data_IF_508596034841
#
_entry.id   IF_508596034841
#
_cell.length_a   1.000
_cell.length_b   1.000
_cell.length_c   1.000
_cell.angle_alpha   90.00
_cell.angle_beta   90.00
_cell.angle_gamma   90.00
#
_symmetry.space_group_name_H-M   'P 1'
#
loop_
_entity.id
_entity.type
_entity.pdbx_description
1 polymer ?
#
# COMPACT_ATOMS: atom_id res chain seq x y z
N UNK A 1 -13.42 -12.15 -26.23
CA UNK A 1 -14.25 -11.89 -25.40
C UNK A 1 -14.97 -12.85 -24.36
N UNK A 2 -15.17 -13.63 -24.13
CA UNK A 2 -15.38 -14.76 -23.25
C UNK A 2 -14.69 -15.13 -22.53
N UNK A 3 -13.27 -15.42 -22.79
CA UNK A 3 -11.80 -15.59 -21.85
C UNK A 3 -11.79 -14.66 -21.04
N UNK A 4 -12.33 -13.12 -21.64
CA UNK A 4 -12.04 -11.98 -20.99
C UNK A 4 -13.00 -11.74 -20.04
N UNK A 5 -14.32 -11.97 -20.41
CA UNK A 5 -15.38 -11.68 -19.37
C UNK A 5 -14.66 -13.16 -18.34
N UNK A 6 -14.23 -14.04 -18.21
CA UNK A 6 -14.23 -15.20 -17.61
C UNK A 6 -12.81 -14.75 -16.32
N UNK A 7 -12.07 -13.71 -16.92
CA UNK A 7 -10.80 -12.88 -15.90
C UNK A 7 -11.02 -12.00 -15.16
N UNK A 8 -12.15 -11.31 -15.55
CA UNK A 8 -12.74 -10.26 -15.01
C UNK A 8 -13.49 -10.71 -13.96
N UNK A 9 -14.37 -11.80 -14.01
CA UNK A 9 -15.16 -12.39 -13.20
C UNK A 9 -14.08 -13.22 -12.08
N UNK A 10 -12.99 -13.57 -12.49
CA UNK A 10 -12.38 -14.46 -11.55
C UNK A 10 -11.55 -13.13 -10.58
N UNK A 11 -11.13 -11.69 -11.12
CA UNK A 11 -10.76 -10.84 -10.29
C UNK A 11 -11.51 -10.32 -9.51
N UNK A 12 -12.59 -9.89 -9.77
CA UNK A 12 -13.49 -9.77 -8.98
C UNK A 12 -14.23 -10.47 -7.93
N UNK A 13 -14.33 -11.91 -7.80
CA UNK A 13 -14.37 -12.84 -7.04
C UNK A 13 -13.56 -12.58 -6.05
N UNK A 14 -11.96 -12.99 -6.25
CA UNK A 14 -10.93 -12.67 -5.77
C UNK A 14 -10.50 -11.57 -4.99
N UNK A 15 -11.02 -10.71 -5.45
CA UNK A 15 -10.95 -9.29 -4.56
C UNK A 15 -12.27 -9.66 -3.16
N UNK A 16 -13.77 -9.82 -3.69
CA UNK A 16 -14.48 -10.02 -2.23
C UNK A 16 -13.89 -11.06 -1.54
N UNK A 17 -12.61 -12.37 -1.92
CA UNK A 17 -12.24 -12.65 -1.07
C UNK A 17 -11.35 -12.29 -0.25
N UNK A 18 -10.30 -11.55 -0.86
CA UNK A 18 -9.58 -10.50 -0.18
C UNK A 18 -9.83 -9.60 0.87
N UNK A 19 -11.13 -8.73 0.38
CA UNK A 19 -11.52 -8.30 1.47
C UNK A 19 -12.37 -8.48 2.57
N UNK A 20 -12.61 -9.81 2.72
CA UNK A 20 -13.21 -10.77 3.28
C UNK A 20 -11.69 -10.65 4.60
N UNK A 21 -11.12 -11.32 4.03
CA UNK A 21 -9.33 -11.79 4.69
C UNK A 21 -8.90 -10.23 5.55
N UNK A 22 -8.95 -9.46 4.77
CA UNK A 22 -8.44 -8.02 5.33
C UNK A 22 -9.31 -7.76 6.60
N UNK A 23 -10.56 -7.67 6.65
CA UNK A 23 -11.68 -7.62 7.59
C UNK A 23 -11.25 -8.38 8.66
N UNK A 24 -10.74 -9.55 8.45
CA UNK A 24 -10.19 -11.11 9.75
C UNK A 24 -8.86 -10.54 10.45
N UNK A 25 -7.96 -10.00 9.27
CA UNK A 25 -6.89 -9.67 9.48
C UNK A 25 -6.73 -7.97 10.36
N UNK A 26 -7.93 -7.35 10.07
CA UNK A 26 -7.72 -6.20 11.05
C UNK A 26 -8.93 -6.64 12.40
N UNK A 27 -9.56 -7.28 12.30
CA UNK A 27 -9.92 -7.93 13.79
C UNK A 27 -8.96 -8.72 14.39
N UNK A 28 -7.91 -9.28 13.92
CA UNK A 28 -6.81 -9.58 14.94
C UNK A 28 -5.91 -8.81 15.28
N UNK A 29 -5.42 -7.71 14.27
CA UNK A 29 -4.66 -7.05 14.72
C UNK A 29 -5.61 -6.14 16.37
N UNK A 30 -6.60 -5.59 15.95
CA UNK A 30 -6.59 -5.39 16.98
C UNK A 30 -6.91 -5.71 18.07
N UNK A 31 -7.46 -7.30 18.07
CA UNK A 31 -7.24 -8.58 19.77
C UNK A 31 -5.83 -8.45 20.15
N UNK A 32 -4.94 -8.99 19.28
CA UNK A 32 -3.38 -8.75 19.18
C UNK A 32 -3.36 -7.31 20.18
N UNK A 33 -4.18 -6.07 19.78
CA UNK A 33 -3.28 -4.97 20.70
C UNK A 33 -3.79 -5.08 21.90
N UNK A 34 -5.04 -5.23 22.11
CA UNK A 34 -5.76 -5.78 23.46
C UNK A 34 -4.85 -6.71 24.59
N UNK A 35 -4.52 -7.68 23.94
CA UNK A 35 -3.47 -9.00 24.56
C UNK A 35 -2.50 -7.93 24.87
N UNK A 36 -1.53 -7.41 23.96
CA UNK A 36 -0.38 -6.98 24.10
C UNK A 36 -0.61 -6.08 25.64
N UNK A 37 -1.79 -5.39 25.97
CA UNK A 37 -2.25 -4.07 26.61
C UNK A 37 -1.87 -5.27 28.17
N UNK A 38 -3.06 -6.52 27.94
CA UNK A 38 -2.68 -7.22 29.06
C UNK A 38 -2.17 -8.05 29.93
N UNK A 39 -1.44 -8.11 28.53
CA UNK A 39 0.17 -9.54 29.40
C UNK A 39 1.43 -8.25 29.90
N UNK A 40 1.39 -6.71 29.24
CA UNK A 40 1.83 -5.70 29.94
C UNK A 40 1.84 -5.49 31.22
N UNK A 41 0.28 -5.53 31.53
CA UNK A 41 -0.34 -5.25 32.57
C UNK A 41 0.36 -5.85 34.34
N UNK A 42 -0.18 -7.53 33.53
CA UNK A 42 0.50 -8.42 34.13
C UNK A 42 1.76 -9.06 34.22
N UNK A 43 2.76 -8.34 33.72
CA UNK A 43 4.07 -8.44 33.06
C UNK A 43 4.59 -7.52 34.90
N UNK A 44 3.93 -6.48 34.34
CA UNK A 44 4.35 -5.13 35.15
C UNK A 44 3.79 -5.55 36.48
N UNK A 45 2.86 -5.87 36.54
CA UNK A 45 2.33 -6.66 38.39
C UNK A 45 3.20 -7.57 39.01
N UNK A 46 3.49 -8.94 38.28
CA UNK A 46 4.29 -9.85 38.14
C UNK A 46 6.01 -9.26 39.16
N UNK A 47 6.79 -8.44 37.97
CA UNK A 47 7.47 -7.36 38.81
C UNK A 47 7.60 -7.23 39.52
N UNK A 48 6.83 -6.13 40.22
CA UNK A 48 6.18 -5.16 41.63
C UNK A 48 6.40 -6.65 42.55
N UNK A 49 5.72 -7.78 42.33
CA UNK A 49 5.69 -8.64 43.35
C UNK A 49 6.51 -9.72 43.54
N UNK A 50 7.58 -9.27 42.80
CA UNK A 50 8.96 -10.24 42.91
C UNK A 50 8.98 -11.48 42.33
N UNK A 51 8.15 -12.01 41.32
CA UNK A 51 7.83 -13.30 40.92
C UNK A 51 8.18 -13.10 39.64
N UNK A 52 10.11 -13.09 39.54
CA UNK A 52 10.52 -12.99 38.75
C UNK A 52 10.69 -14.18 37.67
N UNK A 53 10.14 -15.46 37.92
CA UNK A 53 9.86 -16.61 37.35
C UNK A 53 8.29 -16.71 36.21
N UNK A 54 7.47 -15.77 36.96
CA UNK A 54 6.40 -15.51 36.00
C UNK A 54 6.15 -14.10 34.76
N UNK A 55 7.02 -13.07 35.78
CA UNK A 55 7.50 -12.06 34.38
C UNK A 55 8.06 -12.59 33.16
N UNK A 56 9.26 -13.16 33.70
CA UNK A 56 9.66 -14.36 32.32
C UNK A 56 8.90 -14.56 31.75
N UNK A 57 8.39 -15.49 32.08
CA UNK A 57 7.46 -15.94 30.78
C UNK A 57 6.02 -15.28 30.18
N UNK A 58 5.49 -14.74 30.51
CA UNK A 58 5.02 -13.29 30.37
C UNK A 58 5.77 -12.55 29.21
N UNK A 59 6.86 -12.11 29.68
CA UNK A 59 8.03 -11.40 28.74
C UNK A 59 7.74 -12.32 26.76
N UNK A 60 8.54 -13.42 27.68
CA UNK A 60 8.22 -14.28 26.35
C UNK A 60 7.43 -14.22 25.40
N UNK A 61 5.89 -14.50 26.24
CA UNK A 61 4.68 -14.47 25.27
C UNK A 61 4.57 -13.17 24.74
N UNK A 62 4.46 -12.54 25.16
CA UNK A 62 4.55 -10.60 24.82
C UNK A 62 5.57 -10.83 23.67
N UNK A 63 6.65 -11.26 23.30
CA UNK A 63 7.21 -11.16 22.67
C UNK A 63 6.82 -12.35 21.27
N UNK A 64 6.13 -13.20 21.87
CA UNK A 64 5.75 -14.09 20.41
C UNK A 64 4.55 -13.64 19.98
N UNK A 65 3.57 -12.82 20.73
CA UNK A 65 2.51 -12.19 20.60
C UNK A 65 2.84 -10.68 19.16
N UNK A 66 4.25 -9.97 19.85
CA UNK A 66 4.25 -8.80 18.32
C UNK A 66 4.92 -9.72 17.30
N UNK A 67 5.34 -10.84 17.24
CA UNK A 67 6.05 -11.21 16.11
C UNK A 67 5.15 -11.67 15.23
N UNK A 68 3.63 -12.35 15.79
CA UNK A 68 2.38 -12.95 15.27
C UNK A 68 1.49 -11.59 15.01
N UNK A 69 1.99 -10.42 15.41
CA UNK A 69 1.18 -9.62 15.13
C UNK A 69 1.85 -8.70 13.95
N UNK A 70 3.19 -8.69 14.10
CA UNK A 70 3.88 -7.89 13.20
C UNK A 70 3.20 -8.73 11.33
N UNK A 71 3.70 -10.08 12.10
CA UNK A 71 3.14 -11.17 10.62
C UNK A 71 1.70 -10.77 10.00
N UNK A 72 0.70 -10.56 10.62
CA UNK A 72 -0.65 -10.10 10.52
C UNK A 72 -0.50 -9.00 9.67
N UNK A 73 0.07 -7.68 10.17
CA UNK A 73 0.52 -6.59 9.64
C UNK A 73 0.47 -6.63 8.23
N UNK A 74 1.87 -7.52 8.18
CA UNK A 74 2.67 -7.66 6.71
C UNK A 74 1.66 -8.25 5.73
N UNK A 75 0.83 -9.28 6.43
CA UNK A 75 -0.15 -9.63 5.28
C UNK A 75 -1.14 -8.90 5.25
N UNK A 76 -1.77 -8.37 5.89
CA UNK A 76 -3.04 -7.33 5.55
C UNK A 76 -1.92 -5.97 4.52
N UNK A 77 -0.74 -5.77 4.39
CA UNK A 77 -0.08 -4.93 3.39
C UNK A 77 -0.18 -5.54 2.31
N UNK A 78 0.14 -6.57 2.40
CA UNK A 78 0.20 -7.17 1.10
C UNK A 78 -0.72 -7.60 0.34
N UNK A 79 -1.90 -7.98 0.91
CA UNK A 79 -3.65 -7.84 0.47
C UNK A 79 -4.14 -6.76 0.38
N UNK A 80 -3.69 -5.79 1.11
CA UNK A 80 -4.05 -4.47 0.49
C UNK A 80 -3.15 -4.03 -0.90
N UNK A 81 -2.26 -4.28 -1.14
CA UNK A 81 -1.49 -4.24 -2.16
C UNK A 81 -1.66 -5.01 -3.64
N UNK A 82 -2.58 -5.98 -3.00
CA UNK A 82 -3.07 -6.65 -4.23
C UNK A 82 -4.37 -6.03 -4.61
N UNK A 83 -5.51 -5.72 -3.59
CA UNK A 83 -6.40 -5.13 -3.96
C UNK A 83 -6.51 -3.73 -5.22
N UNK A 84 -5.31 -2.92 -4.62
CA UNK A 84 -5.02 -2.06 -5.53
C UNK A 84 -4.25 -2.74 -7.12
N UNK A 85 -4.15 -3.67 -6.98
CA UNK A 85 -3.36 -4.36 -8.75
C UNK A 85 -4.72 -4.56 -9.23
N UNK A 86 -5.41 -5.35 -8.56
CA UNK A 86 -6.67 -5.58 -9.15
C UNK A 86 -7.93 -4.74 -9.59
N UNK A 87 -7.75 -3.52 -8.83
CA UNK A 87 -8.36 -2.39 -9.36
C UNK A 87 -8.00 -2.07 -10.85
N UNK A 88 -6.44 -1.80 -10.66
CA UNK A 88 -5.78 -1.13 -12.19
C UNK A 88 -5.88 -2.46 -13.57
N UNK A 89 -6.00 -3.55 -13.05
CA UNK A 89 -6.43 -4.96 -14.01
C UNK A 89 -8.01 -4.92 -14.61
N UNK A 90 -8.79 -4.13 -13.34
CA UNK A 90 -10.39 -4.19 -13.94
C UNK A 90 -10.30 -2.55 -15.15
N UNK A 91 -9.69 -1.76 -14.52
CA UNK A 91 -10.09 -0.67 -15.62
C UNK A 91 -8.95 -0.51 -16.64
N UNK A 92 -8.19 -1.48 -16.87
CA UNK A 92 -7.56 -2.07 -18.17
C UNK A 92 -8.39 -3.20 -18.73
N UNK A 93 -8.86 -3.81 -18.37
CA UNK A 93 -10.15 -4.72 -18.73
C UNK A 93 -11.52 -3.48 -19.54
N UNK A 94 -11.93 -2.67 -18.53
CA UNK A 94 -13.14 -1.34 -19.39
C UNK A 94 -12.32 -0.61 -20.64
N UNK A 95 -10.78 -0.42 -20.68
CA UNK A 95 -10.47 0.28 -21.86
C UNK A 95 -10.38 -0.68 -22.76
N UNK A 96 -9.74 -1.63 -22.48
CA UNK A 96 -9.95 -2.96 -23.91
C UNK A 96 -11.45 -3.15 -24.24
N UNK A 97 -12.51 -2.97 -23.67
CA UNK A 97 -13.71 -3.09 -24.47
C UNK A 97 -14.25 -1.84 -25.77
N UNK A 98 -13.42 -0.64 -24.96
CA UNK A 98 -13.41 0.37 -26.11
C UNK A 98 -12.33 0.47 -27.17
N UNK A 99 -11.40 -0.21 -26.91
CA UNK A 99 -10.05 -0.15 -28.07
C UNK A 99 -10.47 -1.52 -29.36
N UNK A 100 -11.17 -2.86 -28.68
CA UNK A 100 -11.80 -3.93 -29.60
C UNK A 100 -12.17 -2.83 -31.16
N UNK A 101 -13.40 -2.31 -30.87
CA UNK A 101 -14.02 -1.21 -32.12
C UNK A 101 -13.29 -0.28 -32.52
N UNK A 102 -12.46 0.32 -31.64
CA UNK A 102 -11.62 1.25 -32.42
C UNK A 102 -10.88 0.67 -32.92
N UNK A 103 -10.52 -0.41 -33.28
CA UNK A 103 -9.41 -0.98 -33.73
C UNK A 103 -9.81 -1.12 -35.23
N UNK A 104 -10.99 -1.91 -35.38
CA UNK A 104 -11.70 -2.04 -35.99
C UNK A 104 -12.22 -1.43 -36.97
N UNK A 105 -12.99 0.22 -36.52
CA UNK A 105 -12.99 0.99 -37.25
C UNK A 105 -11.37 1.99 -38.25
N UNK A 106 -10.33 1.81 -37.00
CA UNK A 106 -9.70 1.91 -37.80
C UNK A 106 -9.11 1.01 -38.91
N UNK A 107 -9.41 -0.48 -38.83
CA UNK A 107 -8.92 -1.29 -39.86
C UNK A 107 -10.25 -0.86 -41.45
N UNK A 108 -11.42 -0.25 -40.83
CA UNK A 108 -12.22 -0.41 -42.20
C UNK A 108 -11.43 1.05 -42.68
N UNK A 109 -11.75 2.30 -42.24
CA UNK A 109 -11.06 3.55 -42.76
C UNK A 109 -9.68 3.20 -43.59
N UNK A 110 -8.59 2.10 -43.09
CA UNK A 110 -7.76 2.10 -43.93
C UNK A 110 -7.82 0.92 -45.52
N UNK A 111 -9.19 0.22 -45.14
CA UNK A 111 -9.61 -0.30 -46.09
C UNK A 111 -9.85 0.42 -47.50
N UNK A 112 -10.66 1.40 -47.38
CA UNK A 112 -11.63 2.57 -47.64
C UNK A 112 -10.61 3.12 -48.45
N UNK A 113 -9.47 4.13 -47.67
CA UNK A 113 -8.56 4.52 -47.93
C UNK A 113 -7.56 4.08 -48.75
N UNK A 114 -7.48 2.65 -49.10
CA UNK A 114 -6.31 2.08 -50.03
C UNK A 114 -7.06 1.74 -51.10
N UNK A 115 -8.56 1.44 -51.24
CA UNK A 115 -9.00 1.55 -52.01
C UNK A 115 -9.13 3.16 -53.27
N UNK A 116 -9.41 4.25 -52.74
CA UNK A 116 -9.32 5.51 -53.21
C UNK A 116 -8.26 6.31 -53.25
N UNK A 117 -7.19 5.74 -52.58
CA UNK A 117 -5.81 6.21 -52.43
C UNK A 117 -4.74 5.51 -51.80
N UNK A 118 -4.07 4.44 -52.55
CA UNK A 118 -3.23 3.51 -52.41
C UNK A 118 -2.04 3.63 -51.60
N UNK A 119 -2.00 5.62 -52.14
CA UNK A 119 -0.61 5.46 -51.76
C UNK A 119 -0.21 6.39 -50.19
N UNK A 120 -1.34 6.18 -49.42
CA UNK A 120 -2.19 6.81 -48.69
C UNK A 120 -2.12 5.44 -47.64
N UNK A 121 -2.47 4.57 -47.68
CA UNK A 121 -2.21 3.16 -47.11
C UNK A 121 -1.27 2.94 -46.53
N UNK A 122 0.48 2.76 -46.67
CA UNK A 122 1.53 2.74 -45.80
C UNK A 122 1.10 3.23 -44.30
N UNK A 123 1.02 4.92 -44.12
CA UNK A 123 0.74 5.43 -42.90
C UNK A 123 -0.48 4.96 -42.19
N UNK A 124 -1.57 4.29 -42.58
CA UNK A 124 -2.28 3.81 -41.88
C UNK A 124 -2.22 2.55 -41.29
N UNK A 125 -1.51 1.48 -42.04
CA UNK A 125 -0.67 -0.22 -41.84
C UNK A 125 -0.11 0.17 -40.83
N UNK A 126 1.01 1.77 -40.62
CA UNK A 126 1.78 1.74 -39.20
C UNK A 126 0.86 1.98 -37.96
N UNK A 127 -0.43 2.60 -38.14
CA UNK A 127 -0.87 2.68 -37.20
C UNK A 127 -1.51 1.25 -36.58
N UNK A 128 -2.23 0.68 -37.70
CA UNK A 128 -2.86 -0.61 -37.28
C UNK A 128 -1.69 -1.35 -36.65
N UNK A 129 -0.92 -1.51 -37.34
CA UNK A 129 0.22 -2.40 -36.59
C UNK A 129 0.45 -2.26 -35.26
N UNK A 130 0.79 -0.96 -34.67
CA UNK A 130 1.23 -0.62 -33.26
C UNK A 130 -0.17 -0.76 -32.35
N UNK A 131 -1.05 -0.53 -33.29
CA UNK A 131 -2.60 -0.81 -32.36
C UNK A 131 -3.00 -2.11 -32.00
N UNK A 132 -2.16 -2.87 -33.18
CA UNK A 132 -2.57 -4.80 -33.07
C UNK A 132 -1.47 -5.09 -31.48
N UNK A 133 -0.01 -4.99 -32.23
CA UNK A 133 0.86 -5.22 -31.53
C UNK A 133 0.43 -5.38 -29.69
N UNK A 134 0.00 -3.91 -29.49
CA UNK A 134 -0.52 -3.25 -28.30
C UNK A 134 -1.47 -3.99 -27.86
N UNK A 135 -2.98 -4.37 -28.15
CA UNK A 135 -3.44 -5.48 -28.05
C UNK A 135 -3.56 -6.98 -27.95
N UNK A 136 -2.48 -7.32 -28.43
CA UNK A 136 -1.71 -8.50 -28.52
C UNK A 136 -0.83 -8.72 -27.17
N UNK A 137 0.37 -7.31 -26.67
CA UNK A 137 0.72 -7.45 -25.41
C UNK A 137 -0.13 -7.45 -24.44
N UNK A 138 -1.31 -6.72 -24.25
CA UNK A 138 -2.08 -6.91 -23.37
C UNK A 138 -2.79 -8.43 -23.12
N UNK A 139 -2.78 -8.90 -24.18
CA UNK A 139 -3.07 -10.49 -23.98
C UNK A 139 -2.45 -11.39 -23.56
N UNK A 140 -1.14 -11.29 -23.04
CA UNK A 140 -0.51 -12.23 -22.66
C UNK A 140 -0.85 -12.44 -21.15
N UNK A 141 -0.95 -13.64 -21.03
CA UNK A 141 -1.09 -14.55 -19.99
C UNK A 141 -0.34 -13.99 -18.77
N UNK A 142 -0.81 -13.35 -17.45
CA UNK A 142 -0.58 -13.07 -16.35
C UNK A 142 0.31 -13.90 -15.88
N UNK A 143 1.44 -14.63 -16.21
CA UNK A 143 2.41 -15.19 -15.29
C UNK A 143 2.43 -15.38 -13.91
N UNK A 144 1.39 -15.75 -13.12
CA UNK A 144 1.02 -15.16 -11.98
C UNK A 144 2.08 -15.55 -10.98
N UNK A 145 3.59 -15.44 -10.55
CA UNK A 145 4.60 -15.86 -10.29
C UNK A 145 5.87 -15.00 -9.82
N UNK A 146 5.31 -14.58 -8.49
CA UNK A 146 6.05 -13.94 -7.64
C UNK A 146 5.28 -12.23 -7.43
N UNK A 147 4.42 -12.05 -6.43
CA UNK A 147 4.08 -10.77 -5.51
C UNK A 147 5.65 -10.35 -5.51
N UNK A 148 6.57 -9.59 -5.76
CA UNK A 148 7.58 -9.22 -5.73
C UNK A 148 7.19 -7.63 -5.39
N UNK A 149 6.66 -6.98 -4.38
CA UNK A 149 6.42 -5.52 -4.38
C UNK A 149 7.57 -4.61 -4.53
N UNK A 150 8.97 -4.91 -5.02
CA UNK A 150 9.70 -3.43 -5.11
C UNK A 150 9.34 -2.25 -4.84
N UNK A 151 9.29 -1.26 -4.26
CA UNK A 151 9.29 -0.05 -4.67
C UNK A 151 9.79 0.57 -5.65
N UNK A 152 9.04 1.52 -6.57
CA UNK A 152 9.99 2.03 -7.68
C UNK A 152 10.02 3.32 -7.31
N UNK A 153 11.31 4.13 -8.18
CA UNK A 153 11.77 5.64 -7.64
C UNK A 153 10.28 6.62 -7.97
N UNK A 154 9.48 6.30 -9.27
CA UNK A 154 8.51 7.09 -8.90
C UNK A 154 7.34 6.97 -7.94
N UNK A 155 7.21 5.69 -6.99
CA UNK A 155 6.16 5.62 -6.44
C UNK A 155 7.32 6.42 -4.61
N UNK A 156 8.49 6.58 -4.55
CA UNK A 156 8.75 6.97 -3.43
C UNK A 156 8.71 8.57 -3.85
N UNK A 157 8.75 9.46 -4.76
CA UNK A 157 8.83 10.32 -4.70
C UNK A 157 7.25 11.08 -4.85
N UNK A 158 6.46 10.11 -5.26
CA UNK A 158 4.81 10.21 -4.97
C UNK A 158 4.74 10.54 -3.25
N UNK A 159 5.30 9.63 -2.55
CA UNK A 159 4.98 9.31 -1.39
C UNK A 159 5.96 10.44 -0.44
N UNK A 160 6.63 10.53 -1.17
CA UNK A 160 7.61 11.89 -0.54
C UNK A 160 6.41 13.02 -0.64
N UNK A 161 6.23 13.72 -1.83
CA UNK A 161 5.16 14.55 -2.32
C UNK A 161 3.88 14.66 -1.23
N UNK A 162 3.80 13.58 -1.14
CA UNK A 162 2.35 13.43 -0.39
C UNK A 162 2.68 13.90 1.19
N UNK A 163 3.38 13.20 1.88
CA UNK A 163 4.11 13.17 2.99
C UNK A 163 4.17 14.78 3.41
N UNK A 164 5.37 15.84 2.04
CA UNK A 164 5.75 16.99 1.91
C UNK A 164 4.22 18.06 2.54
N UNK A 165 3.08 17.39 1.69
CA UNK A 165 1.98 17.99 1.42
C UNK A 165 1.17 17.60 2.88
N UNK A 166 1.18 16.99 3.35
CA UNK A 166 0.95 16.11 4.78
C UNK A 166 1.51 17.29 5.90
N UNK A 167 2.55 17.22 5.94
CA UNK A 167 3.32 18.22 7.11
C UNK A 167 3.24 19.22 6.91
N UNK A 168 2.87 20.17 5.34
CA UNK A 168 2.41 21.73 4.91
C UNK A 168 0.93 22.07 5.71
N UNK A 169 0.25 21.08 5.73
CA UNK A 169 -1.04 20.85 5.91
C UNK A 169 -0.96 20.53 7.77
N UNK A 170 -0.39 20.32 8.09
CA UNK A 170 -0.03 19.72 9.34
C UNK A 170 0.43 21.27 10.57
N UNK A 171 1.46 21.44 9.83
CA UNK A 171 2.16 23.01 10.25
C UNK A 171 1.46 24.18 10.22
N UNK A 172 0.16 24.39 9.21
CA UNK A 172 -0.59 25.40 8.90
C UNK A 172 -1.56 25.06 10.32
N UNK A 173 -2.32 23.92 10.25
CA UNK A 173 -2.97 24.08 11.63
C UNK A 173 -2.67 23.82 13.13
N UNK A 174 -1.31 23.93 13.05
CA UNK A 174 -0.77 24.10 14.66
C UNK A 174 -0.75 25.64 15.23
N UNK A 175 -1.50 25.61 16.09
CA UNK A 175 -1.49 26.65 16.56
C UNK A 175 -0.65 27.76 16.83
N UNK A 176 -0.53 28.99 16.76
CA UNK A 176 0.75 29.88 17.37
C UNK A 176 0.83 29.08 18.95
N UNK A 177 2.66 29.69 19.03
CA UNK A 177 2.49 28.96 21.04
C UNK A 177 2.53 30.91 21.26
N UNK A 178 1.04 30.76 22.72
CA UNK A 178 1.51 31.93 22.99
C UNK A 178 2.73 32.75 23.51
N UNK A 179 2.51 33.57 23.18
CA UNK A 179 4.21 34.45 23.33
C UNK A 179 4.13 34.63 25.03
N UNK A 180 3.42 33.95 26.38
CA UNK A 180 3.76 34.48 27.32
C UNK A 180 4.14 32.67 28.03
N UNK A 181 4.42 32.26 27.71
CA UNK A 181 4.97 30.97 28.22
C UNK A 181 6.43 31.22 29.39
N UNK A 182 6.40 31.28 30.56
CA UNK A 182 7.27 31.62 31.44
C UNK A 182 8.55 30.65 31.22
N UNK A 183 9.95 30.95 30.45
CA UNK A 183 10.82 30.95 30.73
C UNK A 183 11.67 30.60 32.08
N UNK A 184 11.65 29.19 32.53
CA UNK A 184 12.59 28.44 33.50
C UNK A 184 13.93 28.43 32.95
N UNK A 185 14.35 29.82 33.40
CA UNK A 185 16.21 29.79 33.64
C UNK A 185 16.38 28.91 34.71
N UNK A 186 17.38 27.89 34.38
CA UNK A 186 18.13 27.12 35.48
C UNK A 186 19.04 27.65 36.04
N UNK A 187 18.72 28.09 37.11
CA UNK A 187 20.26 28.65 37.80
C UNK A 187 20.93 27.21 37.89
N UNK A 188 22.21 27.69 37.71
CA UNK A 188 23.33 26.53 37.83
C UNK A 188 24.03 26.90 39.17
N UNK A 189 23.79 25.76 39.94
CA UNK A 189 24.03 26.08 41.35
C UNK A 189 25.83 25.15 41.44
N UNK A 190 26.90 26.54 41.21
CA UNK A 190 28.04 25.82 41.71
C UNK A 190 27.89 25.71 43.29
N UNK A 191 28.18 24.38 43.42
CA UNK A 191 28.69 23.88 44.74
C UNK A 191 30.27 24.71 45.06
N UNK A 192 30.34 25.69 45.81
CA UNK A 192 31.39 25.62 46.18
C UNK A 192 31.90 24.48 47.64
N UNK A 193 33.11 23.87 47.12
CA UNK A 193 33.78 23.27 48.18
C UNK A 193 34.99 23.98 48.59
N UNK A 194 34.43 24.62 50.03
CA UNK A 194 35.49 25.40 51.22
C UNK A 194 35.54 24.71 52.31
N UNK A 195 36.11 24.19 53.20
CA UNK A 195 36.49 24.32 54.71
C UNK A 195 36.55 23.48 54.96
N UNK A 196 37.85 22.62 54.90
CA UNK A 196 38.89 22.61 55.99
C UNK A 196 38.68 22.56 57.62
N UNK A 197 39.50 21.47 58.10
CA UNK A 197 39.16 21.52 59.44
C UNK A 197 40.35 20.12 59.41
#
# INVERSE_FOLDING_TARGET
MVERQHLVNQINNATSVVYSQLSRLKALDSRFASMESYYLDQLTASIKTGNNGRARILANELANLKKVRRTTQHTGMALEALVIRFSTLNEFAMILDTIDPTVEMIKGIHADLTKAMPQAGQALSEVSSVTTDVLTSANMRSDVGRISTPMDQDAYDILNQIEGALESEAKAKLPEIPANMPVHEKEEEKQAVMVEG
#
